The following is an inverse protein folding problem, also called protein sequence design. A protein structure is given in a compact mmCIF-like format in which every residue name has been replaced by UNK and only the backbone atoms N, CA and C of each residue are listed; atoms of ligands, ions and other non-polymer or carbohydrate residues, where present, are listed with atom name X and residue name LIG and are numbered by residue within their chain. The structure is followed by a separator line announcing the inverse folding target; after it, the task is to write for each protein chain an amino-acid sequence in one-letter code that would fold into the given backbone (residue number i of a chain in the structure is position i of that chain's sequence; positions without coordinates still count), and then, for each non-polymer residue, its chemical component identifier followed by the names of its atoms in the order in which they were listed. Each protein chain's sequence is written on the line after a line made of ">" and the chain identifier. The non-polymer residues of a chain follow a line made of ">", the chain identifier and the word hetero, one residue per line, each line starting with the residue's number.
data_IF_980071064263
#
_entry.id   IF_980071064263
#
_cell.length_a   1.000
_cell.length_b   1.000
_cell.length_c   1.000
_cell.angle_alpha   90.00
_cell.angle_beta   90.00
_cell.angle_gamma   90.00
#
_symmetry.space_group_name_H-M   'P 1'
#
loop_
_entity.id
_entity.type
_entity.pdbx_description
1 polymer ?
#
# COMPACT_ATOMS: atom_id res chain seq x y z
N UNK A 1 13.62 -3.30 8.25
CA UNK A 1 12.96 -2.90 7.04
C UNK A 1 12.75 -4.20 6.56
N UNK A 2 11.62 -4.15 6.11
CA UNK A 2 10.95 -5.52 5.20
C UNK A 2 11.05 -4.75 3.70
N UNK A 3 11.38 -5.82 2.99
CA UNK A 3 11.53 -5.44 1.50
C UNK A 3 10.28 -6.47 0.78
N UNK A 4 8.85 -5.78 0.21
CA UNK A 4 8.26 -6.33 -0.37
C UNK A 4 8.24 -5.87 -1.84
N UNK A 5 8.34 -7.10 -2.66
CA UNK A 5 8.35 -7.00 -4.14
C UNK A 5 6.89 -6.81 -4.40
N UNK A 6 6.46 -5.74 -5.22
CA UNK A 6 4.93 -5.80 -5.73
C UNK A 6 5.19 -6.00 -7.54
N UNK A 7 4.41 -6.30 -8.22
CA UNK A 7 4.31 -6.91 -9.46
C UNK A 7 3.13 -5.91 -10.03
N UNK A 8 3.23 -4.69 -10.45
CA UNK A 8 2.55 -3.93 -11.04
C UNK A 8 2.29 -3.98 -12.77
N UNK A 9 1.00 -4.17 -13.10
CA UNK A 9 0.82 -4.65 -14.65
C UNK A 9 1.23 -3.03 -15.21
N UNK A 10 0.94 -2.89 -16.49
CA UNK A 10 1.28 -1.56 -17.15
C UNK A 10 0.24 -0.33 -16.72
N UNK A 11 -0.90 -0.62 -16.52
CA UNK A 11 -2.16 0.21 -16.48
C UNK A 11 -1.47 0.99 -14.69
N UNK A 12 -1.62 0.32 -13.66
CA UNK A 12 -1.01 0.32 -12.32
C UNK A 12 0.14 1.15 -12.62
N UNK A 13 1.41 0.59 -12.41
CA UNK A 13 2.07 1.51 -13.08
C UNK A 13 1.91 3.59 -13.42
N UNK A 14 0.79 3.27 -14.34
CA UNK A 14 0.93 4.51 -14.71
C UNK A 14 -0.30 4.89 -13.56
N UNK A 15 -1.58 4.52 -12.83
CA UNK A 15 -1.58 5.05 -11.96
C UNK A 15 -0.73 5.57 -10.97
N UNK A 16 0.23 4.81 -10.64
CA UNK A 16 1.33 5.19 -9.65
C UNK A 16 1.98 6.58 -9.83
N UNK A 17 2.30 6.40 -11.34
CA UNK A 17 2.98 7.60 -11.73
C UNK A 17 2.06 8.63 -11.77
N UNK A 18 1.00 9.10 -11.91
CA UNK A 18 -0.01 10.07 -11.84
C UNK A 18 -0.26 10.48 -10.64
N UNK A 19 -0.32 9.45 -9.27
CA UNK A 19 -0.23 9.87 -7.97
C UNK A 19 0.90 10.34 -7.22
N UNK A 20 2.28 9.72 -7.97
CA UNK A 20 3.78 10.25 -7.53
C UNK A 20 3.27 11.63 -7.71
N UNK A 21 3.11 11.88 -9.41
CA UNK A 21 3.04 13.73 -10.00
C UNK A 21 1.95 14.53 -9.39
N UNK A 22 0.57 14.00 -8.63
CA UNK A 22 -0.01 14.73 -8.54
C UNK A 22 0.11 15.40 -6.85
N UNK A 23 0.36 14.40 -6.16
CA UNK A 23 1.22 14.42 -4.89
C UNK A 23 2.60 14.89 -4.63
N UNK A 24 3.31 15.48 -5.57
CA UNK A 24 5.00 15.57 -5.75
C UNK A 24 5.62 14.73 -4.99
N UNK A 25 5.46 13.58 -5.01
CA UNK A 25 6.21 12.55 -4.65
C UNK A 25 7.61 12.65 -5.58
N UNK A 26 8.72 12.13 -4.85
CA UNK A 26 10.35 11.69 -5.25
C UNK A 26 10.03 10.42 -5.83
N UNK A 27 9.51 9.70 -5.22
CA UNK A 27 9.42 7.60 -6.04
C UNK A 27 8.19 7.10 -6.04
N UNK A 28 8.76 6.12 -6.75
CA UNK A 28 7.16 5.47 -6.91
C UNK A 28 7.00 4.74 -5.31
N UNK A 29 8.09 3.99 -4.62
CA UNK A 29 8.05 3.60 -3.15
C UNK A 29 7.17 4.21 -1.93
N UNK A 30 7.48 5.49 -2.11
CA UNK A 30 6.70 6.74 -1.52
C UNK A 30 5.38 6.87 -2.26
N UNK A 31 4.50 6.77 -3.22
CA UNK A 31 3.72 6.95 -3.86
C UNK A 31 2.86 5.54 -3.25
N UNK A 32 3.32 4.19 -3.72
CA UNK A 32 2.78 3.33 -3.60
C UNK A 32 2.43 3.09 -1.68
N UNK A 33 3.45 3.40 -0.91
CA UNK A 33 3.40 3.33 0.61
C UNK A 33 1.99 4.53 1.13
N UNK A 34 1.99 5.41 0.49
CA UNK A 34 1.40 6.43 0.55
C UNK A 34 -0.77 5.95 0.58
N UNK A 35 -0.52 5.36 -1.00
CA UNK A 35 -1.38 4.61 -1.63
C UNK A 35 -2.11 3.58 -0.33
N UNK A 36 -0.91 2.63 -0.61
CA UNK A 36 -1.68 1.44 0.43
C UNK A 36 -1.27 1.71 2.14
N UNK A 37 -1.44 3.08 2.71
CA UNK A 37 -1.69 3.59 3.66
C UNK A 37 -2.91 3.97 3.75
N UNK A 38 -3.50 4.09 2.66
CA UNK A 38 -4.99 4.66 2.63
C UNK A 38 -5.78 3.85 2.40
N UNK A 39 -5.61 2.68 1.32
CA UNK A 39 -5.86 1.56 1.86
C UNK A 39 -6.23 0.85 3.40
N UNK A 40 -7.05 1.44 3.94
CA UNK A 40 -7.28 0.70 5.36
C UNK A 40 -8.47 -1.08 4.53
N UNK A 41 -7.01 -1.98 4.33
CA UNK A 41 -7.59 -3.22 4.26
C UNK A 41 -7.57 -3.34 5.77
N UNK A 42 -8.33 -3.99 5.92
CA UNK A 42 -8.69 -5.06 7.32
C UNK A 42 -7.72 -6.13 7.53
N UNK A 43 -6.28 -5.96 7.69
CA UNK A 43 -5.35 -6.80 7.71
C UNK A 43 -5.38 -7.52 8.57
N UNK A 44 -6.25 -8.54 8.42
CA UNK A 44 -6.73 -9.70 9.47
C UNK A 44 -5.52 -10.84 9.35
N UNK A 45 -5.01 -10.99 10.17
CA UNK A 45 -3.65 -12.26 10.42
C UNK A 45 -5.11 -14.03 10.12
N UNK A 46 -4.71 -14.07 9.19
CA UNK A 46 -5.52 -15.85 8.54
C UNK A 46 -5.18 -16.73 9.75
N UNK A 47 -4.06 -16.17 10.87
CA UNK A 47 -4.58 -17.22 12.47
C UNK A 47 -5.07 -16.57 13.78
N UNK A 48 -5.82 -15.20 13.27
CA UNK A 48 -6.04 -14.75 14.87
C UNK A 48 -7.77 -15.21 14.65
N UNK A 49 -8.07 -16.22 15.32
CA UNK A 49 -9.22 -16.10 15.68
C UNK A 49 -10.37 -15.06 16.76
N UNK A 50 -11.07 -14.29 16.21
CA UNK A 50 -11.49 -13.38 16.72
C UNK A 50 -11.87 -13.19 18.08
N UNK A 51 -11.63 -11.65 18.97
CA UNK A 51 -11.51 -11.16 19.93
C UNK A 51 -10.97 -10.79 20.63
N UNK A 52 -9.52 -10.27 20.52
CA UNK A 52 -8.76 -9.32 20.94
C UNK A 52 -7.79 -7.78 20.41
N UNK A 53 -8.46 -7.66 19.91
CA UNK A 53 -8.38 -6.26 19.53
C UNK A 53 -9.47 -5.44 19.96
N UNK A 54 -8.31 -4.58 20.83
CA UNK A 54 -8.70 -3.07 22.05
C UNK A 54 -8.93 -4.16 23.71
N UNK A 55 -7.78 -4.10 23.93
CA UNK A 55 -7.35 -3.56 25.50
C UNK A 55 -6.40 -2.37 25.39
#
# INVERSE_FOLDING_TARGET
>A
MVKILIDLSKEEDKIVEIYKLVHNLNTKQEAVKQMVKFFEAEVIPTKLKNKEYFK
#
